data_IF_113905065716
#
_entry.id   IF_113905065716
#
_cell.length_a   1.000
_cell.length_b   1.000
_cell.length_c   1.000
_cell.angle_alpha   90.00
_cell.angle_beta   90.00
_cell.angle_gamma   90.00
#
_symmetry.space_group_name_H-M   'P 1'
#
loop_
_entity.id
_entity.type
_entity.pdbx_description
1 polymer ?
#
# COMPACT_ATOMS: atom_id res chain seq x y z
N UNK A 1 -11.86 15.58 -3.53
CA UNK A 1 -11.94 15.49 -2.17
C UNK A 1 -11.91 13.20 -1.50
N UNK A 2 -11.02 13.10 -1.18
CA UNK A 2 -10.51 12.05 -0.92
C UNK A 2 -9.15 11.72 -0.28
N UNK A 3 -8.05 12.56 -0.05
CA UNK A 3 -7.14 12.44 1.14
C UNK A 3 -7.52 11.25 2.30
N UNK A 4 -8.49 12.03 3.47
CA UNK A 4 -9.08 10.83 4.38
C UNK A 4 -9.21 9.54 4.41
N UNK A 5 -9.77 9.28 2.77
CA UNK A 5 -10.23 7.71 2.79
C UNK A 5 -8.87 6.84 2.56
N UNK A 6 -8.00 7.55 1.87
CA UNK A 6 -6.81 6.98 0.94
C UNK A 6 -5.68 6.60 2.33
N UNK A 7 -5.84 7.88 3.46
CA UNK A 7 -4.83 7.92 4.70
C UNK A 7 -5.22 6.75 5.48
N UNK A 8 -6.45 6.72 5.61
CA UNK A 8 -7.14 5.49 6.38
C UNK A 8 -6.76 4.15 6.22
N UNK A 9 -7.25 4.26 4.72
CA UNK A 9 -6.88 2.97 4.55
C UNK A 9 -4.95 2.19 4.34
N UNK A 10 -4.33 3.59 3.75
CA UNK A 10 -2.95 3.06 3.74
C UNK A 10 -2.41 2.37 5.58
N UNK A 11 -2.84 3.81 6.52
CA UNK A 11 -2.37 3.41 7.90
C UNK A 11 -2.85 2.08 8.43
N UNK A 12 -4.21 1.43 8.16
CA UNK A 12 -4.43 0.31 8.35
C UNK A 12 -3.81 -0.60 7.91
N UNK A 13 -3.51 -0.44 6.62
CA UNK A 13 -2.88 -1.86 6.12
C UNK A 13 -0.90 -1.91 6.52
N UNK A 14 -0.58 -0.72 6.53
CA UNK A 14 0.55 -0.52 7.47
C UNK A 14 0.95 -1.20 8.63
N UNK A 15 -0.34 -1.07 8.85
CA UNK A 15 -0.05 -1.82 10.88
C UNK A 15 -0.67 -3.48 10.35
N UNK A 16 -0.88 -4.03 9.16
CA UNK A 16 -1.17 -5.14 8.62
C UNK A 16 -3.08 -5.34 9.29
N UNK A 17 -3.86 -4.66 9.67
CA UNK A 17 -5.11 -4.67 9.82
C UNK A 17 -6.03 -4.37 8.33
N UNK A 18 -6.36 -6.06 8.01
CA UNK A 18 -7.31 -6.27 6.90
C UNK A 18 -8.66 -4.65 6.25
N UNK A 19 -8.80 -4.28 5.29
CA UNK A 19 -9.59 -3.25 5.34
C UNK A 19 -10.52 -3.96 4.07
N UNK A 20 -11.87 -3.49 4.40
CA UNK A 20 -13.26 -3.12 3.45
C UNK A 20 -13.57 -1.89 3.00
N UNK A 21 -13.43 -2.02 1.99
CA UNK A 21 -13.62 -0.42 1.22
C UNK A 21 -14.48 -0.64 0.03
N UNK A 22 -15.28 0.84 -0.05
CA UNK A 22 -15.68 0.87 -1.59
C UNK A 22 -14.75 0.51 -2.95
N UNK A 23 -15.45 0.47 -3.79
CA UNK A 23 -14.41 0.62 -5.59
C UNK A 23 -14.11 2.32 -5.36
N UNK A 24 -14.69 3.13 -4.94
CA UNK A 24 -14.31 4.52 -4.81
C UNK A 24 -13.49 4.98 -3.70
N UNK A 25 -13.48 4.33 -2.78
CA UNK A 25 -12.18 4.47 -1.74
C UNK A 25 -10.56 3.81 -2.26
N UNK A 26 -11.31 2.56 -3.04
CA UNK A 26 -10.14 1.60 -3.21
C UNK A 26 -9.36 2.57 -4.55
N UNK A 27 -10.11 3.36 -5.35
CA UNK A 27 -9.66 4.05 -6.58
C UNK A 27 -8.55 4.72 -6.84
N UNK A 28 -7.32 4.01 -7.59
CA UNK A 28 -6.22 4.33 -8.25
C UNK A 28 -5.19 4.23 -6.57
N UNK A 29 -5.67 3.06 -6.14
CA UNK A 29 -4.65 2.96 -4.75
C UNK A 29 -3.63 1.44 -4.83
N UNK A 30 -3.87 1.07 -6.20
CA UNK A 30 -3.42 0.02 -7.18
C UNK A 30 -3.56 -1.24 -5.84
N UNK A 31 -4.51 -1.42 -5.23
CA UNK A 31 -4.55 -2.39 -4.71
C UNK A 31 -5.86 -3.55 -5.40
N UNK A 32 -5.26 -4.82 -4.90
CA UNK A 32 -6.74 -6.13 -5.47
C UNK A 32 -7.09 -6.07 -4.20
N UNK A 33 -8.74 -6.64 -4.96
CA UNK A 33 -9.42 -7.62 -4.17
C UNK A 33 -9.46 -8.51 -4.06
N UNK A 34 -9.76 -9.37 -2.98
CA UNK A 34 -9.40 -10.93 -2.22
C UNK A 34 -7.78 -10.75 -1.90
N UNK A 35 -7.09 -10.37 -2.40
CA UNK A 35 -5.41 -10.35 -2.42
C UNK A 35 -4.95 -9.38 -0.74
N UNK A 36 -5.37 -8.14 -1.20
CA UNK A 36 -4.22 -6.61 -0.06
C UNK A 36 -6.39 -6.14 0.58
N UNK A 37 -7.27 -6.23 0.01
CA UNK A 37 -8.26 -5.80 0.70
C UNK A 37 -9.20 -6.53 0.28
N UNK A 38 -10.40 -6.45 0.60
CA UNK A 38 -12.12 -6.64 0.34
C UNK A 38 -12.57 -4.96 -0.16
N UNK A 39 -13.61 -5.50 -1.41
CA UNK A 39 -14.04 -5.00 -2.15
C UNK A 39 -15.42 -4.73 -1.97
N UNK A 40 -16.51 -3.98 -1.36
CA UNK A 40 -18.04 -3.81 -1.28
C UNK A 40 -18.82 -3.05 -2.46
N UNK A 41 -19.74 -3.64 -3.08
CA UNK A 41 -20.64 -2.27 -3.54
C UNK A 41 -22.14 -1.77 -2.99
N UNK A 42 -22.22 -3.12 -2.37
CA UNK A 42 -23.84 -3.38 -1.57
C UNK A 42 -23.68 -3.46 -0.10
N UNK A 43 -25.23 -3.86 0.23
CA UNK A 43 -24.76 -3.63 2.06
C UNK A 43 -25.00 -5.40 2.27
N UNK A 44 -25.12 -6.23 1.26
CA UNK A 44 -24.99 -7.37 1.34
C UNK A 44 -23.21 -8.22 1.72
N UNK A 45 -22.73 -7.63 0.46
CA UNK A 45 -21.18 -7.55 0.71
C UNK A 45 -21.00 -6.83 1.58
N UNK A 46 -21.10 -5.71 2.36
CA UNK A 46 -20.03 -5.24 3.42
C UNK A 46 -20.49 -6.48 4.25
N UNK A 47 -21.29 -6.70 4.44
CA UNK A 47 -21.55 -7.80 5.98
C UNK A 47 -20.99 -8.60 5.83
N UNK A 48 -20.68 -9.36 4.34
CA UNK A 48 -20.41 -11.03 3.93
C UNK A 48 -18.80 -10.80 4.32
N UNK A 49 -18.18 -9.54 3.73
CA UNK A 49 -16.56 -9.13 3.94
C UNK A 49 -16.55 -8.94 5.14
N UNK A 50 -16.74 -8.13 6.23
CA UNK A 50 -16.70 -7.47 7.28
C UNK A 50 -16.61 -8.98 8.14
N UNK A 51 -17.58 -9.78 8.06
CA UNK A 51 -18.15 -10.80 9.00
C UNK A 51 -16.45 -11.69 8.30
N UNK A 52 -16.37 -12.13 6.68
CA UNK A 52 -14.85 -12.71 6.76
C UNK A 52 -13.85 -12.44 7.50
N UNK A 53 -13.64 -11.16 7.22
CA UNK A 53 -12.36 -10.01 7.12
C UNK A 53 -12.18 -10.70 8.94
N UNK A 54 -12.86 -10.55 9.36
CA UNK A 54 -12.92 -10.49 11.43
C UNK A 54 -12.89 -11.77 11.88
N UNK A 55 -13.91 -12.92 11.08
CA UNK A 55 -14.12 -14.23 11.86
C UNK A 55 -13.32 -14.95 11.36
N UNK A 56 -12.50 -15.36 10.03
CA UNK A 56 -11.83 -15.75 9.53
C UNK A 56 -10.15 -15.96 9.13
N UNK A 57 -9.64 -16.31 10.10
CA UNK A 57 -8.41 -16.15 10.28
C UNK A 57 -7.42 -16.45 9.05
N UNK A 58 -7.57 -17.24 7.89
CA UNK A 58 -7.04 -17.91 6.94
C UNK A 58 -7.11 -16.34 6.13
N UNK A 59 -8.88 -15.78 5.88
CA UNK A 59 -9.17 -14.67 5.30
C UNK A 59 -8.07 -13.46 5.34
N UNK A 60 -8.17 -13.03 7.09
CA UNK A 60 -7.83 -12.31 7.75
C UNK A 60 -5.78 -12.17 7.33
N UNK A 61 -5.40 -13.75 7.24
CA UNK A 61 -3.42 -13.47 7.22
C UNK A 61 -3.38 -13.53 5.83
N UNK A 62 -4.48 -13.65 4.96
CA UNK A 62 -3.72 -13.70 3.25
C UNK A 62 -4.39 -11.76 3.24
N UNK A 63 -5.62 -11.43 3.71
CA UNK A 63 -5.33 -9.78 3.40
C UNK A 63 -4.19 -9.19 4.57
N UNK A 64 -3.79 -9.36 5.14
CA UNK A 64 -2.70 -8.75 6.05
C UNK A 64 -1.10 -8.88 5.39
N UNK A 65 -0.69 -9.90 4.81
CA UNK A 65 0.24 -10.61 3.82
C UNK A 65 0.54 -9.75 2.73
N UNK A 66 -1.06 -9.08 1.98
CA UNK A 66 -1.06 -8.73 0.39
C UNK A 66 -1.31 -7.47 0.92
N UNK A 67 -1.81 -6.69 1.82
CA UNK A 67 -1.58 -5.56 2.28
C UNK A 67 -0.24 -4.88 2.68
N UNK A 68 0.39 -5.67 3.62
CA UNK A 68 1.78 -5.01 3.74
C UNK A 68 2.91 -5.40 2.50
N UNK A 69 2.90 -6.48 1.76
CA UNK A 69 3.15 -6.87 0.40
C UNK A 69 2.40 -5.32 -0.57
N UNK A 70 1.67 -5.09 -0.67
CA UNK A 70 1.50 -3.96 -1.34
C UNK A 70 1.50 -2.55 -0.63
N UNK A 71 1.83 -2.07 0.65
CA UNK A 71 2.46 -0.83 1.33
C UNK A 71 4.10 -1.05 0.82
N UNK A 72 4.74 -2.41 1.07
CA UNK A 72 6.46 -1.71 0.79
C UNK A 72 6.53 -1.73 -0.80
N UNK A 73 5.76 -1.60 -1.59
CA UNK A 73 5.65 -1.59 -3.27
C UNK A 73 5.24 0.24 -2.85
N UNK A 74 4.34 0.72 -2.57
CA UNK A 74 4.04 1.97 -2.61
C UNK A 74 4.99 3.42 -1.52
N UNK A 75 5.46 2.26 -0.69
CA UNK A 75 6.24 3.57 0.44
C UNK A 75 7.79 3.44 0.56
N UNK A 76 7.91 3.08 -0.53
CA UNK A 76 9.79 3.08 -0.93
C UNK A 76 10.15 3.47 -1.69
N UNK A 77 11.11 4.54 -1.48
CA UNK A 77 11.93 5.44 -1.92
C UNK A 77 12.34 5.74 -3.48
N UNK A 78 12.16 4.12 -3.83
CA UNK A 78 12.15 3.96 -5.13
C UNK A 78 10.91 4.35 -6.04
N UNK A 79 9.55 4.32 -5.39
CA UNK A 79 8.52 4.74 -5.67
C UNK A 79 8.35 6.15 -5.50
N UNK A 80 8.70 7.02 -4.95
CA UNK A 80 8.80 8.52 -4.95
C UNK A 80 9.37 8.87 -5.66
N UNK A 81 10.77 8.35 -5.92
CA UNK A 81 11.37 8.34 -7.07
C UNK A 81 11.36 8.30 -8.55
N UNK A 82 10.00 7.38 -8.51
CA UNK A 82 9.35 7.00 -9.55
C UNK A 82 8.66 7.83 -10.70
N UNK A 83 7.72 8.43 -9.70
CA UNK A 83 6.72 9.32 -9.07
C UNK A 83 7.14 10.95 -9.83
N UNK A 84 8.55 11.23 -8.68
CA UNK A 84 9.09 12.01 -9.47
C UNK A 84 9.66 12.31 -10.92
N UNK A 85 10.28 11.64 -11.20
CA UNK A 85 10.83 11.07 -12.26
C UNK A 85 9.92 11.02 -13.63
N UNK A 86 9.09 10.34 -13.34
CA UNK A 86 7.70 10.83 -14.57
C UNK A 86 7.24 12.07 -14.48
N UNK A 87 6.95 13.08 -13.51
CA UNK A 87 6.67 14.04 -13.29
C UNK A 87 7.72 15.45 -13.83
N UNK A 88 8.75 15.12 -13.41
CA UNK A 88 9.88 15.48 -14.23
C UNK A 88 10.65 15.10 -15.76
N UNK A 89 10.14 14.55 -16.49
CA UNK A 89 10.22 13.94 -17.69
C UNK A 89 11.79 13.34 -17.93
N UNK A 90 12.03 12.43 -16.54
CA UNK A 90 13.68 11.94 -16.63
C UNK A 90 13.72 10.66 -17.07
N UNK A 91 14.29 10.39 -18.53
CA UNK A 91 14.54 9.30 -19.09
C UNK A 91 15.18 8.56 -17.91
N UNK A 92 15.56 6.98 -18.29
CA UNK A 92 15.95 6.15 -17.79
C UNK A 92 17.57 5.96 -17.70
N UNK A 93 18.24 7.31 -18.07
CA UNK A 93 19.66 7.39 -18.32
C UNK A 93 20.06 8.08 -17.45
N UNK A 94 19.22 9.12 -16.11
CA UNK A 94 19.45 9.52 -14.75
C UNK A 94 21.06 8.47 -14.10
N UNK A 95 21.82 9.21 -13.92
CA UNK A 95 23.21 8.63 -13.22
C UNK A 95 22.61 8.21 -12.22
N UNK A 96 23.14 7.13 -11.60
CA UNK A 96 23.13 6.27 -10.64
C UNK A 96 23.35 6.57 -9.27
N UNK A 97 22.47 7.55 -8.34
CA UNK A 97 23.00 8.30 -7.17
C UNK A 97 23.86 6.70 -6.33
N UNK A 98 24.93 6.01 -6.89
CA UNK A 98 25.74 5.31 -5.72
C UNK A 98 25.72 5.90 -4.41
N UNK A 99 25.08 5.33 -3.43
CA UNK A 99 25.82 5.30 -2.17
C UNK A 99 26.76 5.22 -1.47
N UNK A 100 27.44 6.48 -1.28
CA UNK A 100 28.76 6.78 -0.61
C UNK A 100 27.88 7.58 0.70
N UNK A 101 27.78 6.83 1.69
CA UNK A 101 26.95 6.98 2.88
C UNK A 101 27.09 5.98 3.60
N UNK A 102 28.75 5.89 4.04
CA UNK A 102 28.99 4.90 5.08
C UNK A 102 30.46 4.45 4.96
N UNK A 103 31.65 5.61 5.27
CA UNK A 103 32.73 5.44 5.84
C UNK A 103 33.29 7.51 6.45
N UNK A 104 32.37 7.93 7.55
CA UNK A 104 33.23 9.22 8.85
C UNK A 104 32.17 8.15 9.80
N UNK A 105 32.90 7.45 10.41
CA UNK A 105 33.07 7.53 11.85
C UNK A 105 33.92 5.99 12.37
N UNK A 106 34.85 6.42 12.66
CA UNK A 106 35.96 5.42 13.30
C UNK A 106 37.28 5.79 12.98
N UNK A 107 37.49 6.78 13.58
CA UNK A 107 38.99 7.71 14.17
C UNK A 107 38.87 8.10 15.29
N UNK A 108 39.23 6.91 16.67
CA UNK A 108 39.25 7.27 18.13
C UNK A 108 39.82 5.67 17.87
#
# INVERSE_FOLDING_TARGET
YGAGAKGKVVSSLSHGVPVVASSVAAEGMSLKHGRDILVARDSAQWAEHLEAAYCDEAVWRKLRKGGLAAMRKSHTLEAGIKVLREILDLDDNAPSIDREVHRADAAH
#
